data_IF_345821867241
#
_entry.id   IF_345821867241
#
_cell.length_a   1.000
_cell.length_b   1.000
_cell.length_c   1.000
_cell.angle_alpha   90.00
_cell.angle_beta   90.00
_cell.angle_gamma   90.00
#
_symmetry.space_group_name_H-M   'P 1'
#
loop_
_entity.id
_entity.type
_entity.pdbx_description
1 polymer ?
#
# COMPACT_ATOMS: atom_id res chain seq x y z
N UNK A 1 -46.87 -12.35 -16.04
CA UNK A 1 -45.78 -12.42 -15.90
C UNK A 1 -44.61 -11.92 -16.42
N UNK A 2 -44.01 -10.92 -16.66
CA UNK A 2 -42.84 -10.09 -17.64
C UNK A 2 -41.67 -10.76 -17.22
N UNK A 3 -41.45 -12.54 -17.58
CA UNK A 3 -40.03 -13.04 -17.27
C UNK A 3 -38.66 -11.92 -18.00
N UNK A 4 -38.13 -11.51 -16.96
CA UNK A 4 -37.25 -10.77 -17.52
C UNK A 4 -36.16 -11.37 -17.66
N UNK A 5 -36.41 -12.80 -18.67
CA UNK A 5 -35.04 -13.71 -18.89
C UNK A 5 -33.96 -13.59 -19.16
N UNK A 6 -33.17 -12.49 -19.87
CA UNK A 6 -32.31 -12.02 -20.09
C UNK A 6 -31.28 -11.16 -19.39
N UNK A 7 -32.12 -10.65 -18.38
CA UNK A 7 -31.33 -9.85 -17.81
C UNK A 7 -30.51 -10.37 -16.10
N UNK A 8 -31.31 -11.74 -15.96
CA UNK A 8 -30.89 -13.03 -15.17
C UNK A 8 -29.88 -13.45 -15.60
N UNK A 9 -29.79 -13.73 -16.83
CA UNK A 9 -28.26 -14.76 -17.43
C UNK A 9 -27.04 -14.12 -17.38
N UNK A 10 -26.63 -12.55 -17.20
CA UNK A 10 -25.88 -11.96 -17.64
C UNK A 10 -25.72 -11.05 -16.14
N UNK A 11 -24.98 -10.88 -15.50
CA UNK A 11 -24.87 -9.65 -14.16
C UNK A 11 -24.13 -8.49 -15.09
N UNK A 12 -24.85 -7.72 -15.62
CA UNK A 12 -24.59 -6.45 -16.46
C UNK A 12 -23.42 -5.55 -15.74
N UNK A 13 -23.67 -5.71 -14.71
CA UNK A 13 -22.79 -4.54 -13.42
C UNK A 13 -21.99 -5.06 -12.13
N UNK A 14 -21.06 -4.79 -12.60
CA UNK A 14 -19.79 -5.33 -11.25
C UNK A 14 -19.49 -4.12 -10.34
N UNK A 15 -20.14 -4.22 -9.04
CA UNK A 15 -20.11 -3.28 -8.18
C UNK A 15 -18.47 -3.50 -7.27
N UNK A 16 -18.16 -2.33 -7.33
CA UNK A 16 -16.70 -2.84 -6.20
C UNK A 16 -16.87 -1.80 -5.25
N UNK A 17 -16.85 -2.57 -4.17
CA UNK A 17 -16.89 -1.52 -2.64
C UNK A 17 -16.01 -1.72 -2.73
N UNK A 18 -15.38 -0.46 -2.33
CA UNK A 18 -13.77 -0.35 -1.76
C UNK A 18 -13.88 1.10 -0.80
N UNK A 19 -12.74 0.86 0.45
CA UNK A 19 -13.03 1.32 1.73
C UNK A 19 -12.40 1.50 2.63
N UNK A 20 -12.46 2.08 4.24
CA UNK A 20 -11.63 1.52 5.25
C UNK A 20 -12.32 -0.06 5.66
N UNK A 21 -11.73 -0.27 7.15
CA UNK A 21 -12.12 -1.42 7.68
C UNK A 21 -13.39 -1.09 8.56
N UNK A 22 -14.06 -0.15 8.79
CA UNK A 22 -15.00 0.14 8.74
C UNK A 22 -16.19 -0.33 7.83
N UNK A 23 -15.95 0.07 6.62
CA UNK A 23 -17.02 -0.24 5.30
C UNK A 23 -17.30 -2.08 6.20
N UNK A 24 -16.52 -2.54 6.14
CA UNK A 24 -16.54 -4.02 6.27
C UNK A 24 -17.53 -4.22 7.75
N UNK A 25 -17.84 -3.51 8.75
CA UNK A 25 -17.88 -3.49 9.92
C UNK A 25 -19.44 -3.12 9.34
N UNK A 26 -20.15 -2.14 8.80
CA UNK A 26 -20.53 -1.51 8.21
C UNK A 26 -22.53 -2.48 7.66
N UNK A 27 -21.39 -3.17 6.30
CA UNK A 27 -21.83 -4.60 5.63
C UNK A 27 -22.19 -5.61 6.43
N UNK A 28 -22.01 -6.38 7.25
CA UNK A 28 -22.65 -6.88 8.53
C UNK A 28 -23.71 -6.23 9.44
N UNK A 29 -24.07 -5.09 9.20
CA UNK A 29 -25.09 -4.40 10.31
C UNK A 29 -26.43 -5.39 9.38
N UNK A 30 -27.67 -5.72 10.29
CA UNK A 30 -28.43 -6.53 9.53
C UNK A 30 -29.36 -5.55 8.71
N UNK A 31 -29.73 -4.00 9.05
CA UNK A 31 -30.50 -3.59 7.45
C UNK A 31 -29.51 -3.75 6.38
N UNK A 32 -27.99 -4.31 6.26
CA UNK A 32 -27.51 -4.45 5.05
C UNK A 32 -27.62 -5.74 4.62
N UNK A 33 -28.24 -6.90 5.34
CA UNK A 33 -27.67 -8.27 5.37
C UNK A 33 -28.19 -8.75 3.63
N UNK A 34 -29.41 -7.97 2.77
CA UNK A 34 -29.79 -8.45 1.67
C UNK A 34 -27.99 -8.10 0.74
N UNK A 35 -27.71 -6.96 0.96
CA UNK A 35 -26.49 -6.68 0.31
C UNK A 35 -25.34 -7.58 0.52
N UNK A 36 -24.85 -7.93 1.82
CA UNK A 36 -23.89 -8.63 2.31
C UNK A 36 -24.46 -10.15 1.54
N UNK A 37 -24.95 -10.84 1.83
CA UNK A 37 -25.72 -11.76 0.82
C UNK A 37 -24.85 -11.92 -0.52
N UNK A 38 -24.74 -10.78 -1.14
CA UNK A 38 -24.32 -10.62 -2.78
C UNK A 38 -23.09 -10.42 -3.01
N UNK A 39 -22.29 -10.38 -1.72
CA UNK A 39 -21.18 -9.98 -2.06
C UNK A 39 -20.09 -11.71 -2.14
N UNK A 40 -19.61 -11.69 -3.38
CA UNK A 40 -18.83 -13.06 -3.68
C UNK A 40 -17.28 -12.98 -3.44
N UNK A 41 -17.01 -11.94 -3.49
CA UNK A 41 -15.39 -12.35 -2.83
C UNK A 41 -15.44 -10.87 -2.05
N UNK A 42 -15.00 -11.29 -1.15
CA UNK A 42 -14.25 -10.11 -0.25
C UNK A 42 -12.37 -10.07 0.04
N UNK A 43 -11.83 -8.91 -0.43
CA UNK A 43 -10.61 -8.83 -0.22
C UNK A 43 -10.27 -8.08 0.93
N UNK A 44 -8.90 -8.04 1.28
CA UNK A 44 -8.34 -7.41 2.42
C UNK A 44 -7.11 -6.63 2.30
N UNK A 45 -6.64 -5.56 2.09
CA UNK A 45 -5.06 -5.12 1.32
C UNK A 45 -4.40 -5.37 2.85
N UNK A 46 -3.59 -6.20 3.22
CA UNK A 46 -2.71 -6.23 4.02
C UNK A 46 -1.19 -5.44 3.85
N UNK A 47 -0.49 -4.93 4.86
CA UNK A 47 0.77 -4.39 4.47
C UNK A 47 1.29 -5.38 3.65
N UNK A 48 2.33 -5.21 2.33
CA UNK A 48 3.25 -5.66 2.10
C UNK A 48 4.23 -6.01 2.69
N UNK A 49 4.52 -7.91 2.20
CA UNK A 49 5.85 -8.14 2.79
C UNK A 49 6.82 -7.53 2.59
N UNK A 50 8.51 -8.30 3.25
CA UNK A 50 9.63 -7.35 2.80
C UNK A 50 10.24 -7.93 1.30
N UNK A 51 9.38 -9.24 1.00
CA UNK A 51 10.06 -8.72 -0.90
C UNK A 51 9.63 -7.87 -1.45
N UNK A 52 7.82 -8.11 -1.56
CA UNK A 52 6.97 -6.63 -1.91
C UNK A 52 7.52 -5.45 -1.62
N UNK A 53 7.70 -5.16 -0.30
CA UNK A 53 8.48 -3.94 0.19
C UNK A 53 9.37 -3.71 -1.03
N UNK A 54 10.47 -3.96 -1.22
CA UNK A 54 11.62 -4.05 -2.14
C UNK A 54 11.35 -3.68 -3.47
N UNK A 55 10.60 -4.70 -3.99
CA UNK A 55 10.13 -5.08 -5.41
C UNK A 55 9.61 -3.23 -5.55
N UNK A 56 8.40 -2.92 -4.75
CA UNK A 56 7.68 -1.59 -4.63
C UNK A 56 8.51 -0.47 -4.99
N UNK A 57 9.49 -0.46 -3.82
CA UNK A 57 10.59 0.53 -3.82
C UNK A 57 11.82 0.65 -5.49
N UNK A 58 11.95 -0.76 -5.90
CA UNK A 58 12.59 -0.57 -7.60
C UNK A 58 11.78 -0.17 -8.30
N UNK A 59 10.67 -0.82 -8.61
CA UNK A 59 9.33 -0.05 -9.45
C UNK A 59 9.71 1.25 -8.96
N UNK A 60 8.96 2.23 -8.10
CA UNK A 60 8.83 3.52 -7.82
C UNK A 60 10.34 4.41 -8.47
N UNK A 61 11.32 3.40 -8.11
CA UNK A 61 12.59 4.37 -8.95
C UNK A 61 12.80 4.00 -10.29
N UNK A 62 12.11 2.90 -11.08
CA UNK A 62 12.39 2.55 -12.60
C UNK A 62 11.23 3.65 -13.00
N UNK A 63 10.13 3.96 -12.63
CA UNK A 63 8.99 4.96 -12.90
C UNK A 63 10.17 6.13 -12.96
N UNK A 64 10.80 6.81 -12.02
CA UNK A 64 11.54 7.86 -12.32
C UNK A 64 12.91 7.80 -13.19
N UNK A 65 12.81 6.79 -13.80
CA UNK A 65 13.96 6.89 -14.58
C UNK A 65 15.09 6.27 -14.31
N UNK A 66 15.42 5.50 -13.16
CA UNK A 66 16.51 4.66 -12.38
C UNK A 66 16.18 3.22 -12.05
N UNK A 67 17.29 2.92 -13.15
CA UNK A 67 17.67 1.26 -12.84
C UNK A 67 18.49 0.62 -11.84
N UNK A 68 19.28 1.57 -11.37
CA UNK A 68 20.62 1.65 -10.41
C UNK A 68 19.26 1.23 -8.92
N UNK A 69 20.38 0.31 -8.26
CA UNK A 69 20.13 0.84 -6.73
C UNK A 69 20.20 1.41 -5.73
N UNK A 70 19.36 2.63 -5.57
CA UNK A 70 19.67 3.60 -4.83
C UNK A 70 19.40 3.59 -2.90
N UNK A 71 18.79 1.96 -2.69
CA UNK A 71 19.02 1.82 -1.50
C UNK A 71 19.66 0.36 -1.36
N UNK A 72 20.71 0.44 -0.03
CA UNK A 72 21.12 -0.73 0.86
C UNK A 72 19.89 -1.65 1.02
N UNK A 73 19.97 -3.23 1.03
CA UNK A 73 19.37 -4.17 1.55
C UNK A 73 19.10 -3.84 3.33
N UNK A 74 19.82 -3.32 4.13
CA UNK A 74 19.67 -3.03 5.42
C UNK A 74 18.47 -1.58 5.31
N UNK A 75 18.67 -0.55 4.58
CA UNK A 75 17.77 0.56 4.53
C UNK A 75 16.66 -0.36 4.21
N UNK A 76 16.31 -1.11 2.98
CA UNK A 76 14.64 -1.71 2.62
C UNK A 76 14.32 -2.48 4.21
N UNK A 77 15.26 -3.28 4.28
CA UNK A 77 14.79 -3.75 5.86
C UNK A 77 14.06 -2.99 7.25
N UNK A 78 15.25 -2.19 7.06
CA UNK A 78 14.74 -1.20 7.98
C UNK A 78 13.26 -0.67 7.95
N UNK A 79 13.24 0.13 6.65
CA UNK A 79 11.96 0.94 6.04
C UNK A 79 10.42 -0.33 5.90
N UNK A 80 10.87 -1.33 5.64
CA UNK A 80 9.71 -2.17 5.85
C UNK A 80 9.46 -2.67 7.39
N UNK A 81 10.23 -2.84 8.11
CA UNK A 81 9.65 -3.11 9.54
C UNK A 81 9.39 -1.63 10.20
N UNK A 82 9.89 -0.68 9.82
CA UNK A 82 9.51 0.37 10.16
C UNK A 82 7.57 0.23 10.21
N UNK A 83 7.74 0.89 8.76
CA UNK A 83 6.14 1.13 7.94
C UNK A 83 5.33 -0.26 8.56
N UNK A 84 5.56 -0.98 8.62
CA UNK A 84 4.94 -2.66 8.77
C UNK A 84 4.22 -2.69 7.17
N UNK A 85 5.01 -2.58 6.42
CA UNK A 85 4.68 -2.66 4.98
C UNK A 85 3.48 -1.96 4.30
N UNK A 86 3.31 -0.80 5.26
CA UNK A 86 2.59 -0.26 4.51
C UNK A 86 2.84 1.04 3.67
N UNK A 87 1.76 0.88 2.06
CA UNK A 87 2.17 1.78 1.27
C UNK A 87 2.83 3.39 1.38
N UNK A 88 2.12 3.96 2.10
CA UNK A 88 1.81 5.69 2.06
C UNK A 88 3.29 5.63 3.37
N UNK A 89 2.95 4.55 4.44
CA UNK A 89 4.39 5.06 5.41
C UNK A 89 5.64 4.37 4.49
N UNK A 90 5.80 3.62 3.97
CA UNK A 90 7.14 3.22 3.43
C UNK A 90 7.27 4.34 2.39
N UNK A 91 6.46 5.00 1.37
CA UNK A 91 7.04 6.00 0.71
C UNK A 91 7.43 7.32 1.39
N UNK A 92 6.94 7.42 2.55
CA UNK A 92 7.53 8.63 3.09
C UNK A 92 8.66 8.39 4.03
N UNK A 93 8.85 7.25 4.35
CA UNK A 93 10.15 6.98 4.58
C UNK A 93 11.34 6.92 4.06
N UNK A 94 11.02 6.37 2.19
CA UNK A 94 11.66 6.33 1.25
C UNK A 94 11.95 7.82 0.80
N UNK A 95 11.15 8.66 0.77
CA UNK A 95 11.41 10.26 0.08
C UNK A 95 12.33 10.65 1.20
N UNK A 96 12.40 10.78 2.55
CA UNK A 96 12.49 11.28 3.68
C UNK A 96 14.71 10.99 3.48
N UNK A 97 14.61 9.49 3.32
CA UNK A 97 16.15 8.85 3.34
C UNK A 97 16.17 9.56 2.10
N UNK A 98 15.84 9.63 1.00
CA UNK A 98 16.60 9.97 -0.27
C UNK A 98 16.95 11.35 -0.01
N UNK A 99 16.08 12.48 0.81
CA UNK A 99 16.74 14.03 1.36
C UNK A 99 17.37 13.75 1.68
N UNK A 100 17.51 12.93 2.68
CA UNK A 100 18.90 12.84 3.90
C UNK A 100 20.19 12.15 3.31
N UNK A 101 20.31 11.35 2.60
CA UNK A 101 21.14 11.29 1.60
C UNK A 101 21.71 12.28 1.08
N UNK A 102 20.79 12.73 0.23
CA UNK A 102 21.07 13.68 -0.96
C UNK A 102 22.10 15.19 0.32
N UNK A 103 21.20 15.06 1.56
CA UNK A 103 21.88 16.87 2.08
C UNK A 103 23.51 16.14 2.92
N UNK A 104 23.66 14.74 3.05
CA UNK A 104 24.93 14.25 3.58
C UNK A 104 25.59 13.64 1.98
N UNK A 105 25.48 14.11 0.93
CA UNK A 105 26.31 14.49 -0.42
C UNK A 105 26.02 12.77 -0.64
N UNK A 106 26.02 12.28 -0.26
CA UNK A 106 26.10 10.06 -0.55
C UNK A 106 24.91 10.15 -1.59
N UNK A 107 25.26 8.92 -2.40
CA UNK A 107 24.52 8.55 -3.44
C UNK A 107 23.55 6.95 -3.18
N UNK A 108 23.89 6.27 -1.89
CA UNK A 108 23.44 5.47 -1.90
C UNK A 108 22.43 5.85 -0.41
N UNK A 109 21.57 4.91 -0.30
CA UNK A 109 20.42 5.30 1.00
C UNK A 109 20.74 4.15 2.18
N UNK A 110 21.84 4.12 2.50
CA UNK A 110 21.85 3.27 3.93
C UNK A 110 20.95 3.11 4.96
N UNK A 111 21.36 2.59 6.06
CA UNK A 111 20.96 2.67 7.58
C UNK A 111 20.78 3.76 7.86
N UNK A 112 21.66 4.18 8.42
CA UNK A 112 21.54 5.33 8.74
C UNK A 112 20.91 7.15 8.47
N UNK A 113 20.95 6.93 7.63
CA UNK A 113 20.03 8.05 6.34
C UNK A 113 18.41 7.66 6.76
N UNK A 114 18.55 6.07 6.57
CA UNK A 114 16.85 5.57 7.06
C UNK A 114 16.56 6.20 8.56
N UNK A 115 17.62 5.90 9.01
CA UNK A 115 17.09 6.20 10.70
C UNK A 115 16.99 7.68 11.03
N UNK A 116 18.06 8.68 10.15
CA UNK A 116 17.40 9.79 10.78
C UNK A 116 16.24 10.30 9.99
N UNK A 117 16.24 10.05 8.77
CA UNK A 117 14.32 10.26 7.99
C UNK A 117 12.97 9.48 8.78
N UNK A 118 13.70 8.51 9.45
CA UNK A 118 12.75 7.74 10.57
C UNK A 118 12.08 8.82 11.77
N UNK A 119 13.26 8.93 12.42
CA UNK A 119 13.10 10.22 13.41
C UNK A 119 12.41 11.90 13.10
N UNK A 120 12.52 11.94 11.64
CA UNK A 120 12.23 13.25 10.92
C UNK A 120 10.50 12.83 10.87
N UNK A 121 10.23 11.65 10.26
CA UNK A 121 8.53 11.65 10.02
C UNK A 121 7.75 11.11 10.70
N UNK A 122 8.26 10.46 12.10
CA UNK A 122 8.00 10.76 13.72
C UNK A 122 7.76 11.83 14.46
N UNK A 123 8.47 12.98 14.16
CA UNK A 123 8.20 14.18 14.57
C UNK A 123 7.20 15.11 14.05
N UNK A 124 6.55 14.77 13.08
CA UNK A 124 5.79 15.08 11.64
C UNK A 124 4.43 14.89 12.28
N UNK A 125 4.01 13.39 12.38
CA UNK A 125 2.83 12.82 13.36
C UNK A 125 2.26 13.33 14.54
#
# INVERSE_FOLDING_TARGET
MLTNHDMDRTCPFACLLVGQPTLRRMVKLGVLAALDQRIAVRCHMNGMTAEETATYLRHHLQLAGRSDPLFSDDAITLIHQTSRGKPRTVNNIAIQSLVATFAEGKAIVDENATRTAINEVIATE
#
